data_IF_626585696272
#
_entry.id   IF_626585696272
#
_cell.length_a   1.000
_cell.length_b   1.000
_cell.length_c   1.000
_cell.angle_alpha   90.00
_cell.angle_beta   90.00
_cell.angle_gamma   90.00
#
_symmetry.space_group_name_H-M   'P 1'
#
loop_
_entity.id
_entity.type
_entity.pdbx_description
1 polymer ?
#
# COMPACT_ATOMS: atom_id res chain seq x y z
N UNK A 1 12.34 0.42 -16.52
CA UNK A 1 13.88 -0.35 -17.22
C UNK A 1 13.67 -0.02 -18.30
N UNK A 2 13.01 0.08 -18.96
CA UNK A 2 13.60 0.13 -20.88
C UNK A 2 14.30 1.82 -20.98
N UNK A 3 13.24 2.61 -20.25
CA UNK A 3 14.14 3.94 -20.28
C UNK A 3 15.19 4.12 -19.60
N UNK A 4 15.77 3.41 -18.49
CA UNK A 4 17.15 3.99 -18.04
C UNK A 4 18.03 2.72 -18.73
N UNK A 5 17.98 2.30 -19.35
CA UNK A 5 19.45 1.49 -20.27
C UNK A 5 19.10 2.07 -21.54
N UNK A 6 18.05 3.08 -22.06
CA UNK A 6 18.64 4.00 -23.13
C UNK A 6 19.35 4.88 -22.56
N UNK A 7 18.89 5.43 -21.35
CA UNK A 7 19.54 6.60 -20.73
C UNK A 7 21.13 6.45 -20.37
N UNK A 8 21.10 4.87 -20.24
CA UNK A 8 22.43 4.24 -20.03
C UNK A 8 23.69 3.99 -21.24
N UNK A 9 22.94 3.78 -22.48
CA UNK A 9 23.47 3.77 -23.72
C UNK A 9 24.38 5.56 -24.29
N UNK A 10 22.86 6.65 -24.02
CA UNK A 10 23.13 7.88 -24.58
C UNK A 10 24.32 8.94 -23.10
N UNK A 11 24.20 8.46 -22.09
CA UNK A 11 25.08 9.19 -20.97
C UNK A 11 26.21 8.65 -20.94
N UNK A 12 27.49 10.01 -20.79
CA UNK A 12 28.57 9.88 -21.44
C UNK A 12 29.56 9.14 -20.26
N UNK A 13 29.04 9.38 -19.04
CA UNK A 13 29.50 8.99 -17.57
C UNK A 13 28.72 6.89 -17.35
N UNK A 14 27.85 6.81 -17.84
CA UNK A 14 27.56 5.35 -17.41
C UNK A 14 27.21 4.55 -18.93
N UNK A 15 27.89 4.77 -19.69
CA UNK A 15 28.07 4.14 -20.81
C UNK A 15 28.45 2.49 -20.55
N UNK A 16 27.15 1.35 -20.74
CA UNK A 16 27.83 0.18 -20.74
C UNK A 16 28.66 -0.21 -21.52
N UNK A 17 29.95 -0.41 -21.09
CA UNK A 17 30.97 -1.06 -22.09
C UNK A 17 30.36 -2.64 -21.94
N UNK A 18 31.20 -3.39 -22.87
CA UNK A 18 30.91 -5.06 -23.18
C UNK A 18 31.14 -5.63 -21.53
N UNK A 19 32.15 -5.58 -20.97
CA UNK A 19 31.88 -6.03 -19.46
C UNK A 19 30.93 -5.94 -18.49
N UNK A 20 30.81 -4.12 -18.76
CA UNK A 20 30.00 -4.10 -17.90
C UNK A 20 28.42 -4.61 -18.33
N UNK A 21 28.33 -4.83 -19.41
CA UNK A 21 26.91 -5.43 -20.14
C UNK A 21 27.03 -6.85 -19.15
N UNK A 22 28.30 -7.72 -19.59
CA UNK A 22 28.39 -8.75 -18.93
C UNK A 22 28.17 -9.35 -17.90
N UNK A 23 28.08 -8.39 -16.97
CA UNK A 23 28.24 -8.40 -15.12
C UNK A 23 26.47 -7.47 -15.30
N UNK A 24 25.92 -6.87 -15.79
CA UNK A 24 24.50 -6.75 -15.74
C UNK A 24 24.13 -7.63 -16.25
N UNK A 25 24.65 -8.84 -17.73
CA UNK A 25 23.54 -10.12 -17.88
C UNK A 25 23.88 -10.76 -16.75
N UNK A 26 24.73 -11.13 -15.86
CA UNK A 26 25.35 -12.40 -14.94
C UNK A 26 24.38 -11.71 -13.58
N UNK A 27 24.54 -10.70 -13.33
CA UNK A 27 23.72 -10.26 -12.03
C UNK A 27 22.20 -10.42 -12.48
N UNK A 28 21.65 -10.10 -13.34
CA UNK A 28 20.21 -10.52 -14.31
C UNK A 28 19.77 -11.75 -13.82
N UNK A 29 21.02 -12.62 -14.41
CA UNK A 29 20.51 -14.08 -14.72
C UNK A 29 20.76 -14.93 -13.51
N UNK A 30 21.60 -14.61 -12.11
CA UNK A 30 21.26 -14.51 -11.06
C UNK A 30 19.91 -14.25 -10.23
N UNK A 31 19.78 -13.10 -10.29
CA UNK A 31 18.39 -12.99 -9.53
C UNK A 31 17.05 -13.61 -10.54
N UNK A 32 17.23 -14.29 -11.66
CA UNK A 32 16.45 -15.17 -12.44
C UNK A 32 16.31 -16.50 -11.99
N UNK A 33 17.59 -16.76 -11.62
CA UNK A 33 18.13 -18.13 -11.47
C UNK A 33 17.36 -18.67 -9.85
N UNK A 34 17.71 -17.45 -8.30
CA UNK A 34 17.23 -17.51 -7.58
C UNK A 34 15.54 -17.71 -7.49
N UNK A 35 15.05 -16.63 -8.54
CA UNK A 35 13.24 -16.69 -8.56
C UNK A 35 13.17 -18.93 -9.13
N UNK A 36 13.54 -18.56 -10.10
CA UNK A 36 13.46 -20.02 -10.45
C UNK A 36 13.57 -21.21 -9.26
N UNK A 37 14.41 -21.06 -8.78
CA UNK A 37 14.42 -22.11 -7.06
C UNK A 37 12.97 -22.06 -6.76
N UNK A 38 12.74 -20.57 -6.39
CA UNK A 38 12.22 -20.28 -5.38
C UNK A 38 10.23 -20.82 -6.39
N UNK A 39 10.10 -20.68 -7.39
CA UNK A 39 9.35 -21.29 -8.09
C UNK A 39 9.00 -22.20 -7.82
N UNK A 40 10.25 -23.22 -8.18
CA UNK A 40 10.29 -25.04 -8.57
C UNK A 40 9.43 -24.99 -7.01
N UNK A 41 10.01 -24.89 -5.73
CA UNK A 41 9.38 -24.97 -4.73
C UNK A 41 7.59 -24.81 -4.30
N UNK A 42 7.55 -23.69 -4.93
CA UNK A 42 6.42 -23.25 -4.94
C UNK A 42 5.51 -23.94 -5.87
N UNK A 43 6.23 -24.96 -6.96
CA UNK A 43 5.61 -25.52 -8.11
C UNK A 43 5.06 -26.63 -7.49
N UNK A 44 5.52 -27.37 -6.75
CA UNK A 44 5.98 -28.60 -5.91
C UNK A 44 4.58 -28.59 -4.65
N UNK A 45 4.44 -27.32 -4.23
CA UNK A 45 3.26 -27.05 -2.78
C UNK A 45 1.52 -26.55 -4.24
N UNK A 46 2.00 -26.01 -5.05
CA UNK A 46 0.81 -26.50 -6.17
C UNK A 46 0.25 -27.66 -6.73
N UNK A 47 1.34 -27.76 -7.19
CA UNK A 47 0.96 -29.46 -7.74
C UNK A 47 -0.02 -30.53 -6.80
N UNK A 48 0.66 -30.42 -5.49
CA UNK A 48 0.05 -31.50 -4.59
C UNK A 48 -1.27 -30.71 -4.03
N UNK A 49 -1.58 -29.22 -3.99
CA UNK A 49 -2.52 -29.00 -3.56
C UNK A 49 -3.64 -28.90 -4.51
N UNK A 50 -3.10 -28.79 -6.05
CA UNK A 50 -4.61 -29.26 -6.62
C UNK A 50 -4.22 -30.37 -7.22
N UNK A 51 -3.46 -31.37 -7.01
CA UNK A 51 -4.12 -32.42 -7.09
C UNK A 51 -4.79 -33.32 -5.76
N UNK A 52 -5.12 -32.73 -4.28
CA UNK A 52 -5.56 -33.22 -3.37
C UNK A 52 -6.62 -32.50 -3.40
N UNK A 53 -7.25 -31.53 -4.38
CA UNK A 53 -8.26 -30.46 -4.09
C UNK A 53 -8.30 -29.68 -3.45
N UNK A 54 -7.32 -30.03 -2.34
CA UNK A 54 -7.08 -28.55 -1.01
C UNK A 54 -7.00 -27.22 -1.44
N UNK A 55 -6.59 -26.76 -2.33
CA UNK A 55 -6.69 -25.39 -2.78
C UNK A 55 -7.94 -24.97 -3.02
N UNK A 56 -9.03 -25.32 -3.29
CA UNK A 56 -10.36 -25.06 -3.64
C UNK A 56 -11.39 -25.28 -2.17
N UNK A 57 -10.68 -26.09 -1.69
CA UNK A 57 -11.22 -26.55 0.20
C UNK A 57 -10.73 -25.10 0.55
N UNK A 58 -9.81 -24.73 0.98
CA UNK A 58 -9.29 -24.15 1.98
C UNK A 58 -10.09 -22.77 1.52
N UNK A 59 -9.95 -22.57 0.25
CA UNK A 59 -11.41 -21.38 -0.48
C UNK A 59 -12.35 -21.70 0.44
N UNK A 60 -13.26 -22.39 -0.03
CA UNK A 60 -14.53 -22.34 0.68
C UNK A 60 -14.90 -22.91 2.05
N UNK A 61 -13.64 -22.92 3.16
CA UNK A 61 -13.04 -23.49 4.56
C UNK A 61 -13.23 -22.03 5.12
N UNK A 62 -12.69 -21.01 4.09
CA UNK A 62 -12.43 -19.59 4.63
C UNK A 62 -13.76 -18.95 4.56
N UNK A 63 -14.75 -19.04 3.61
CA UNK A 63 -15.61 -18.51 3.28
C UNK A 63 -16.78 -19.10 4.82
N UNK A 64 -16.73 -20.69 4.76
CA UNK A 64 -17.24 -21.12 5.92
C UNK A 64 -16.78 -20.60 7.09
N UNK A 65 -15.77 -20.57 7.59
CA UNK A 65 -15.47 -20.10 8.57
C UNK A 65 -16.09 -18.74 8.60
N UNK A 66 -16.33 -17.73 8.25
CA UNK A 66 -16.63 -16.19 8.32
C UNK A 66 -18.03 -16.29 8.01
N UNK A 67 -18.52 -17.52 7.90
CA UNK A 67 -20.33 -17.06 7.40
C UNK A 67 -20.97 -16.33 6.03
N UNK A 68 -19.57 -16.60 5.09
CA UNK A 68 -19.75 -15.79 3.77
C UNK A 68 -19.48 -14.65 4.24
N UNK A 69 -18.97 -13.58 4.96
CA UNK A 69 -18.92 -12.32 5.16
C UNK A 69 -17.77 -12.24 4.67
N UNK A 70 -18.08 -11.16 3.08
CA UNK A 70 -16.55 -10.96 2.46
C UNK A 70 -15.64 -9.54 3.42
N UNK A 71 -16.15 -9.23 3.78
CA UNK A 71 -14.93 -8.41 4.39
C UNK A 71 -14.28 -9.19 5.45
N UNK A 72 -15.16 -9.75 6.22
CA UNK A 72 -14.53 -10.44 7.41
C UNK A 72 -13.13 -11.55 6.45
N UNK A 73 -13.71 -12.17 5.87
CA UNK A 73 -12.64 -13.00 4.35
C UNK A 73 -11.72 -12.05 3.84
N UNK A 74 -11.82 -10.69 3.77
CA UNK A 74 -11.05 -9.79 2.98
C UNK A 74 -9.88 -9.06 4.03
N UNK A 75 -10.32 -9.12 5.85
CA UNK A 75 -9.48 -9.44 6.30
C UNK A 75 -8.48 -10.41 6.66
N UNK A 76 -9.08 -11.46 7.15
CA UNK A 76 -8.64 -12.64 7.27
C UNK A 76 -7.35 -13.34 6.20
N UNK A 77 -7.65 -12.48 4.87
CA UNK A 77 -6.83 -13.07 3.76
C UNK A 77 -5.55 -11.60 3.86
N UNK A 78 -5.83 -10.49 4.61
CA UNK A 78 -5.40 -9.65 4.55
C UNK A 78 -4.33 -9.94 5.38
N UNK A 79 -4.72 -10.14 6.26
CA UNK A 79 -3.76 -10.88 7.79
C UNK A 79 -3.13 -11.95 7.21
N UNK A 80 -3.45 -12.81 6.51
CA UNK A 80 -2.68 -13.65 6.38
C UNK A 80 -1.53 -13.46 4.65
N UNK A 81 -1.75 -13.05 3.69
CA UNK A 81 -1.27 -12.10 3.18
C UNK A 81 0.01 -11.50 3.66
N UNK A 82 -0.31 -10.27 4.64
CA UNK A 82 0.52 -9.69 5.53
C UNK A 82 2.02 -10.75 6.05
N UNK A 83 1.09 -11.78 7.02
CA UNK A 83 2.30 -12.59 7.90
C UNK A 83 3.28 -13.39 6.46
N UNK A 84 2.13 -13.96 5.91
CA UNK A 84 3.60 -14.59 4.91
C UNK A 84 4.01 -14.08 3.80
N UNK A 85 4.25 -12.57 3.83
CA UNK A 85 5.23 -11.80 3.22
C UNK A 85 6.46 -11.09 4.00
N UNK A 86 5.92 -11.49 5.41
CA UNK A 86 7.44 -11.79 6.05
C UNK A 86 8.53 -11.84 5.83
N UNK A 87 9.28 -11.85 5.11
CA UNK A 87 10.96 -12.75 5.41
C UNK A 87 10.97 -13.35 3.81
N UNK A 88 9.99 -13.12 2.58
CA UNK A 88 10.31 -13.42 1.35
C UNK A 88 10.89 -12.21 0.13
N UNK A 89 11.16 -12.05 -0.97
CA UNK A 89 11.65 -11.30 -1.43
C UNK A 89 10.14 -10.92 -2.41
N UNK A 90 9.10 -9.92 -2.78
CA UNK A 90 8.09 -9.11 -2.80
C UNK A 90 7.48 -10.10 -4.37
N UNK A 91 8.55 -10.54 -5.32
CA UNK A 91 8.41 -11.76 -6.72
C UNK A 91 8.38 -13.34 -5.72
N UNK A 92 8.88 -13.79 -4.99
CA UNK A 92 8.21 -15.13 -4.44
C UNK A 92 7.14 -15.08 -3.60
N UNK A 93 6.71 -13.81 -2.97
CA UNK A 93 5.67 -14.27 -1.98
C UNK A 93 4.55 -13.90 -2.90
N UNK A 94 4.80 -13.29 -4.42
CA UNK A 94 3.14 -12.99 -5.39
C UNK A 94 2.88 -14.23 -5.63
N UNK A 95 4.63 -15.05 -6.46
CA UNK A 95 3.51 -16.20 -6.50
C UNK A 95 3.39 -17.04 -5.72
N UNK A 96 3.38 -17.09 -4.68
CA UNK A 96 2.71 -18.34 -3.64
C UNK A 96 1.81 -18.01 -3.40
N UNK A 97 1.44 -16.23 -2.50
CA UNK A 97 0.13 -15.75 -2.61
C UNK A 97 -1.04 -15.93 -4.00
N UNK A 98 -0.48 -15.57 -5.02
CA UNK A 98 -1.47 -15.84 -6.24
C UNK A 98 -1.99 -17.71 -6.54
N UNK A 99 -1.01 -18.27 -5.66
CA UNK A 99 -1.39 -19.69 -6.18
C UNK A 99 -2.40 -20.16 -4.61
N UNK A 100 -2.16 -19.64 -3.81
CA UNK A 100 -2.91 -19.76 -2.13
C UNK A 100 -4.41 -19.49 -1.99
N UNK A 101 -3.62 -18.18 -2.07
CA UNK A 101 -4.56 -16.82 -1.35
C UNK A 101 -5.81 -16.54 -3.06
N UNK A 102 -5.21 -15.72 -3.96
CA UNK A 102 -5.95 -15.08 -4.92
C UNK A 102 -7.18 -16.32 -5.49
N UNK A 103 -7.13 -18.01 -5.62
CA UNK A 103 -8.14 -18.43 -5.78
C UNK A 103 -8.97 -18.19 -4.86
N UNK A 104 -8.76 -18.22 -3.55
CA UNK A 104 -10.37 -18.51 -2.86
C UNK A 104 -10.67 -17.06 -2.88
N UNK A 105 -10.14 -16.26 -3.45
CA UNK A 105 -10.94 -14.57 -2.78
C UNK A 105 -11.87 -14.50 -4.27
N UNK A 106 -10.80 -15.15 -5.43
CA UNK A 106 -11.92 -15.32 -6.66
C UNK A 106 -13.13 -16.59 -6.49
N UNK A 107 -13.23 -17.02 -5.84
CA UNK A 107 -14.23 -18.04 -5.34
C UNK A 107 -15.18 -17.60 -4.86
N UNK A 108 -14.88 -16.65 -3.98
CA UNK A 108 -15.62 -15.62 -3.04
C UNK A 108 -16.70 -14.57 -3.91
N UNK A 109 -16.15 -14.21 -5.32
CA UNK A 109 -16.75 -13.29 -6.49
C UNK A 109 -15.93 -11.66 -6.28
N UNK A 110 -14.83 -11.94 -5.75
CA UNK A 110 -13.69 -10.89 -6.07
C UNK A 110 -13.19 -10.96 -7.50
N UNK A 111 -12.82 -10.06 -8.26
CA UNK A 111 -12.10 -9.90 -9.17
C UNK A 111 -11.31 -10.76 -9.16
N UNK A 112 -10.68 -11.47 -10.34
CA UNK A 112 -9.36 -12.17 -10.19
C UNK A 112 -8.34 -10.90 -9.95
N UNK A 113 -8.62 -9.54 -11.35
CA UNK A 113 -7.10 -8.75 -10.92
C UNK A 113 -7.13 -8.27 -9.75
N UNK A 114 -8.45 -7.78 -8.97
CA UNK A 114 -8.56 -7.11 -7.89
C UNK A 114 -7.85 -8.08 -6.51
N UNK A 115 -8.56 -9.78 -7.55
CA UNK A 115 -8.01 -10.52 -5.86
C UNK A 115 -6.12 -10.76 -5.97
N UNK A 116 -5.43 -10.68 -7.56
CA UNK A 116 -3.90 -10.89 -7.45
C UNK A 116 -3.27 -9.62 -7.00
N UNK A 117 -4.11 -8.12 -6.99
CA UNK A 117 -3.64 -7.26 -6.67
C UNK A 117 -4.01 -7.06 -5.00
N UNK A 118 -4.67 -7.45 -4.57
CA UNK A 118 -5.30 -7.54 -2.97
C UNK A 118 -3.77 -7.96 -2.58
N UNK A 119 -3.54 -9.32 -2.53
CA UNK A 119 -2.38 -10.21 -2.12
C UNK A 119 -0.80 -9.37 -2.46
N UNK A 120 -0.83 -8.76 -3.56
CA UNK A 120 0.43 -8.40 -3.28
C UNK A 120 0.83 -7.12 -3.28
N UNK A 121 -0.72 -6.39 -2.82
CA UNK A 121 -0.39 -5.17 -1.99
C UNK A 121 -0.24 -5.31 -0.32
N UNK A 122 -1.07 -6.21 0.06
CA UNK A 122 -0.31 -6.73 1.63
C UNK A 122 0.59 -7.14 1.81
N UNK A 123 1.23 -8.09 0.95
CA UNK A 123 2.11 -8.46 1.04
C UNK A 123 3.61 -7.05 1.06
N UNK A 124 3.47 -6.74 0.02
CA UNK A 124 4.50 -5.44 0.06
C UNK A 124 4.00 -4.50 1.07
N UNK A 125 3.01 -3.99 1.69
CA UNK A 125 2.58 -3.53 2.99
C UNK A 125 3.69 -3.94 4.17
N UNK A 126 3.90 -5.07 4.28
CA UNK A 126 4.66 -5.54 5.35
C UNK A 126 5.86 -5.22 5.64
N UNK A 127 6.29 -5.03 4.28
CA UNK A 127 7.97 -3.84 4.12
C UNK A 127 8.28 -2.61 4.79
N UNK A 128 7.32 -2.10 5.12
CA UNK A 128 6.67 -0.46 5.95
C UNK A 128 6.31 -1.06 7.11
N UNK A 129 5.84 -1.78 6.92
CA UNK A 129 4.93 -1.93 8.79
C UNK A 129 6.00 -3.03 9.85
N UNK A 130 5.93 -2.83 11.09
CA UNK A 130 6.97 -3.32 12.14
C UNK A 130 6.61 -4.52 12.91
N UNK A 131 6.48 -5.32 13.34
CA UNK A 131 8.60 -5.30 13.66
C UNK A 131 9.46 -5.98 12.53
N UNK A 132 8.71 -5.95 10.98
CA UNK A 132 9.60 -6.73 10.24
C UNK A 132 10.07 -5.64 9.17
N UNK A 133 9.17 -4.73 8.52
CA UNK A 133 9.75 -3.64 8.07
C UNK A 133 10.95 -3.49 6.92
N UNK A 134 11.41 -4.60 6.23
CA UNK A 134 12.83 -4.82 5.93
C UNK A 134 13.37 -3.30 4.83
N UNK A 135 12.33 -2.56 4.34
CA UNK A 135 13.10 -1.59 3.52
C UNK A 135 12.79 -0.76 4.24
N UNK A 136 12.09 0.22 5.13
CA UNK A 136 12.46 1.12 5.78
C UNK A 136 13.14 0.90 7.37
N UNK A 137 13.80 -0.31 7.66
CA UNK A 137 15.37 -0.51 8.39
C UNK A 137 16.18 -0.73 7.71
N UNK A 138 15.96 -0.96 6.34
CA UNK A 138 17.49 -0.89 5.84
C UNK A 138 17.44 0.62 5.02
N UNK A 139 16.71 2.01 5.21
CA UNK A 139 16.61 3.02 4.70
C UNK A 139 16.97 3.65 6.00
N UNK A 140 16.60 3.23 7.28
CA UNK A 140 17.08 3.71 8.48
C UNK A 140 18.43 3.82 8.54
N UNK A 141 18.67 2.44 8.15
CA UNK A 141 20.66 2.20 8.46
C UNK A 141 21.70 3.24 7.11
N UNK A 142 21.01 3.61 6.48
CA UNK A 142 21.17 4.47 5.69
C UNK A 142 21.14 5.87 5.91
N UNK A 143 19.83 6.34 6.35
CA UNK A 143 19.83 7.83 7.01
C UNK A 143 20.51 7.59 8.82
N UNK A 144 21.17 6.60 9.30
CA UNK A 144 21.89 6.94 10.74
C UNK A 144 20.63 7.22 11.49
N UNK A 145 19.39 6.71 11.22
CA UNK A 145 17.97 6.99 12.42
C UNK A 145 17.89 5.68 12.98
N UNK A 146 16.93 5.60 14.16
CA UNK A 146 16.68 4.77 14.77
C UNK A 146 15.40 3.73 13.97
N UNK A 147 15.86 2.19 13.93
CA UNK A 147 14.69 2.02 12.60
C UNK A 147 13.31 1.87 12.59
N UNK A 148 12.80 1.42 14.34
CA UNK A 148 11.87 1.47 14.31
C UNK A 148 10.63 2.86 14.42
N UNK A 149 11.28 4.09 14.79
CA UNK A 149 10.80 5.21 14.22
C UNK A 149 10.59 5.78 13.04
N UNK A 150 11.70 5.46 12.46
CA UNK A 150 11.42 5.68 10.92
C UNK A 150 10.54 4.60 10.45
N UNK A 151 10.25 3.51 10.65
CA UNK A 151 9.11 2.31 10.24
C UNK A 151 7.70 3.16 10.63
N UNK A 152 7.51 3.03 11.95
CA UNK A 152 6.63 4.35 12.33
C UNK A 152 6.29 5.11 11.52
N UNK A 153 6.84 6.09 11.53
CA UNK A 153 6.74 6.88 10.25
C UNK A 153 6.41 6.54 8.62
N UNK A 154 7.37 5.04 8.25
CA UNK A 154 6.93 5.18 7.31
C UNK A 154 5.57 4.55 6.90
N UNK A 155 5.14 3.89 7.97
CA UNK A 155 3.84 3.14 8.22
C UNK A 155 2.71 4.45 8.23
N UNK A 156 2.93 5.07 8.68
CA UNK A 156 2.23 6.60 8.85
C UNK A 156 1.74 7.23 7.50
N UNK A 157 2.89 7.72 7.19
CA UNK A 157 2.98 8.12 5.56
C UNK A 157 2.45 7.11 4.50
N UNK A 158 2.81 5.96 4.77
CA UNK A 158 1.89 5.22 4.17
C UNK A 158 0.40 4.56 4.52
N UNK A 159 -0.37 4.75 5.19
CA UNK A 159 -1.16 4.44 5.63
C UNK A 159 -2.45 4.08 5.02
N UNK A 160 -2.30 5.13 3.84
CA UNK A 160 -3.77 4.61 2.62
C UNK A 160 -3.65 3.42 2.18
N UNK A 161 -2.70 2.78 1.99
CA UNK A 161 -1.65 1.48 1.03
C UNK A 161 -2.65 0.33 2.06
N UNK A 162 -2.81 0.52 3.26
CA UNK A 162 -3.64 -0.78 4.31
C UNK A 162 -5.21 -0.39 3.57
N UNK A 163 -5.89 0.36 3.28
CA UNK A 163 -6.88 0.73 2.94
C UNK A 163 -7.50 0.62 1.34
N UNK A 164 -6.55 1.18 0.78
CA UNK A 164 -6.94 0.62 -1.31
C UNK A 164 -7.44 -0.23 -1.22
N UNK A 165 -6.48 -1.61 -0.41
CA UNK A 165 -6.72 -3.17 -1.33
C UNK A 165 -8.25 -3.51 -1.21
N UNK A 166 -9.14 -3.16 0.09
CA UNK A 166 -9.94 -3.42 0.42
C UNK A 166 -10.95 -2.51 -0.70
N UNK A 167 -10.56 -1.44 -0.75
CA UNK A 167 -11.79 -0.36 -1.79
C UNK A 167 -11.52 -1.04 -3.15
N UNK A 168 -10.25 -1.97 -4.17
CA UNK A 168 -10.91 -2.23 -5.24
C UNK A 168 -10.86 -3.63 -5.02
N UNK A 169 -10.94 -4.58 -3.84
CA UNK A 169 -11.32 -5.65 -3.48
C UNK A 169 -12.91 -5.55 -3.56
N UNK A 170 -13.95 -4.59 -3.51
CA UNK A 170 -15.12 -4.75 -3.27
C UNK A 170 -16.00 -3.29 -4.40
N UNK A 171 -15.06 -2.86 -5.07
CA UNK A 171 -15.07 -1.82 -6.25
C UNK A 171 -14.52 -2.34 -7.25
N UNK A 172 -14.89 -3.49 -8.57
CA UNK A 172 -13.83 -3.49 -9.81
C UNK A 172 -13.61 -1.93 -10.59
N UNK A 173 -14.42 -0.96 -10.30
CA UNK A 173 -14.51 -0.43 -11.47
C UNK A 173 -12.86 0.78 -11.11
N UNK A 174 -12.22 -0.08 -9.72
CA UNK A 174 -10.81 0.80 -9.68
C UNK A 174 -9.90 -0.13 -10.10
N UNK A 175 -10.16 -1.05 -10.79
CA UNK A 175 -9.40 -2.25 -11.51
C UNK A 175 -9.47 -1.63 -12.41
N UNK A 176 -10.44 -1.14 -13.16
CA UNK A 176 -10.65 -0.57 -14.85
C UNK A 176 -11.38 -1.84 -15.26
N UNK A 177 -12.26 -2.84 -14.41
CA UNK A 177 -13.05 -3.70 -14.92
C UNK A 177 -14.37 -3.52 -14.43
N UNK A 178 -14.52 -2.15 -15.53
CA UNK A 178 -15.75 -1.60 -15.66
C UNK A 178 -16.55 -0.55 -17.00
N UNK A 179 -17.80 -0.41 -17.43
CA UNK A 179 -17.71 0.86 -17.76
C UNK A 179 -16.80 1.79 -18.04
N UNK A 180 -16.32 2.71 -18.84
CA UNK A 180 -15.09 3.69 -19.05
C UNK A 180 -16.13 4.55 -18.16
N UNK A 181 -17.26 5.14 -18.03
CA UNK A 181 -17.52 5.98 -17.45
C UNK A 181 -17.39 5.98 -15.86
N UNK A 182 -17.85 4.75 -15.43
CA UNK A 182 -17.97 4.29 -14.25
C UNK A 182 -16.33 4.53 -13.45
N UNK A 183 -15.59 3.64 -14.33
CA UNK A 183 -14.09 3.82 -14.08
C UNK A 183 -13.76 5.38 -13.60
N UNK A 184 -13.90 6.41 -14.70
CA UNK A 184 -13.80 8.10 -14.29
C UNK A 184 -14.20 8.00 -13.20
N UNK A 185 -15.75 7.81 -12.94
CA UNK A 185 -16.23 8.30 -11.94
C UNK A 185 -15.49 8.35 -10.50
N UNK A 186 -15.33 6.23 -10.86
CA UNK A 186 -14.69 6.06 -9.37
C UNK A 186 -13.05 6.07 -8.94
N UNK A 187 -12.71 6.77 -9.94
CA UNK A 187 -11.47 7.06 -10.18
C UNK A 187 -10.95 8.64 -9.59
N UNK A 188 -11.87 9.66 -9.94
CA UNK A 188 -12.11 10.96 -9.03
C UNK A 188 -12.07 10.63 -7.53
N UNK A 189 -13.16 10.28 -7.23
CA UNK A 189 -13.75 9.65 -5.92
C UNK A 189 -12.20 9.13 -5.21
N UNK A 190 -12.18 7.88 -5.64
CA UNK A 190 -10.60 7.11 -5.18
C UNK A 190 -9.64 8.59 -4.87
N UNK A 191 -9.20 9.40 -5.76
CA UNK A 191 -8.35 10.54 -5.62
C UNK A 191 -8.62 11.28 -4.53
N UNK A 192 -9.88 11.51 -4.89
CA UNK A 192 -10.45 12.56 -3.30
C UNK A 192 -9.99 11.64 -1.75
N UNK A 193 -11.05 10.19 -2.01
CA UNK A 193 -11.06 9.32 -1.32
C UNK A 193 -9.68 9.44 -0.06
N UNK A 194 -8.33 9.07 -1.42
CA UNK A 194 -6.86 8.95 -0.63
C UNK A 194 -6.22 10.41 -0.13
N UNK A 195 -6.68 11.31 -1.03
CA UNK A 195 -6.64 12.82 0.09
C UNK A 195 -6.83 12.99 1.59
N UNK A 196 -7.98 12.84 1.96
CA UNK A 196 -8.78 12.59 3.05
C UNK A 196 -8.07 11.61 3.85
N UNK A 197 -7.89 10.43 3.71
CA UNK A 197 -6.97 9.43 4.51
C UNK A 197 -5.86 10.28 4.83
N UNK A 198 -4.77 10.66 3.85
CA UNK A 198 -3.48 11.40 3.42
C UNK A 198 -3.61 12.66 4.51
N UNK A 199 -4.85 12.75 4.65
CA UNK A 199 -4.90 14.74 5.32
C UNK A 199 -5.66 13.94 7.42
N UNK A 200 -6.34 13.13 6.65
CA UNK A 200 -6.53 12.47 8.47
C UNK A 200 -5.19 11.60 8.88
N UNK A 201 -4.64 10.81 8.34
CA UNK A 201 -3.68 10.08 8.97
C UNK A 201 -2.03 11.25 9.55
N UNK A 202 -1.85 11.97 8.64
CA UNK A 202 -0.44 12.99 9.16
C UNK A 202 -1.26 14.23 9.57
N UNK A 203 -2.40 14.43 9.66
CA UNK A 203 -3.09 15.33 10.66
C UNK A 203 -2.90 16.76 9.93
N UNK A 204 -2.61 16.78 9.02
CA UNK A 204 -2.47 18.23 8.37
C UNK A 204 -3.27 18.42 6.79
N UNK A 205 -4.38 19.41 6.48
CA UNK A 205 -5.18 18.95 5.50
C UNK A 205 -4.43 20.07 4.94
N UNK A 206 -4.28 19.47 3.40
CA UNK A 206 -3.85 20.08 2.03
C UNK A 206 -4.98 21.14 1.68
N UNK A 207 -3.92 22.29 1.18
CA UNK A 207 -4.34 23.69 0.75
C UNK A 207 -5.19 24.05 2.24
N UNK A 208 -5.21 24.42 3.14
CA UNK A 208 -6.00 24.54 4.37
C UNK A 208 -4.89 25.38 5.22
N UNK A 209 -3.45 24.27 5.14
CA UNK A 209 -2.29 24.76 6.03
C UNK A 209 -2.54 24.37 7.81
N UNK A 210 -3.37 23.85 7.94
CA UNK A 210 -3.98 23.63 9.31
C UNK A 210 -4.11 22.31 9.98
N UNK A 211 -3.81 21.84 11.13
CA UNK A 211 -4.15 20.67 11.95
C UNK A 211 -5.83 20.27 12.24
N UNK A 212 -6.11 19.58 11.74
CA UNK A 212 -7.82 19.26 12.34
C UNK A 212 -7.70 18.63 13.67
N UNK A 213 -8.62 18.68 14.34
CA UNK A 213 -8.91 18.12 15.79
C UNK A 213 -9.14 16.75 15.24
N UNK A 214 -8.29 16.20 16.99
CA UNK A 214 -8.79 14.52 16.27
C UNK A 214 -9.85 13.89 16.10
N UNK A 215 -11.30 14.49 16.30
CA UNK A 215 -12.42 14.39 16.28
C UNK A 215 -12.85 14.82 14.35
N UNK A 216 -12.19 15.36 13.67
CA UNK A 216 -12.37 16.22 12.51
C UNK A 216 -11.20 14.83 11.65
N UNK A 217 -10.37 14.49 12.08
CA UNK A 217 -9.37 13.47 11.68
C UNK A 217 -10.08 12.12 11.73
N UNK A 218 -11.08 11.78 12.37
CA UNK A 218 -12.10 10.59 12.60
C UNK A 218 -13.01 10.99 12.03
N UNK A 219 -13.52 11.95 11.52
CA UNK A 219 -14.30 12.26 10.40
C UNK A 219 -13.80 12.55 8.72
N UNK A 220 -12.74 12.69 8.65
CA UNK A 220 -12.23 12.02 7.64
C UNK A 220 -11.62 10.83 7.10
N UNK A 221 -11.34 10.37 8.07
CA UNK A 221 -11.32 8.71 8.10
C UNK A 221 -12.44 8.05 7.65
N UNK A 222 -13.47 8.74 8.07
CA UNK A 222 -14.89 7.73 7.86
C UNK A 222 -15.12 8.77 6.15
N UNK A 223 -15.35 9.94 6.16
CA UNK A 223 -15.21 10.10 4.58
C UNK A 223 -14.49 9.92 3.47
N UNK A 224 -13.18 9.54 4.00
CA UNK A 224 -12.20 8.76 3.28
C UNK A 224 -13.16 7.57 3.09
N UNK A 225 -13.43 6.53 3.98
CA UNK A 225 -13.74 5.33 3.86
C UNK A 225 -15.37 4.60 2.91
N UNK A 226 -15.92 5.98 3.03
CA UNK A 226 -17.42 6.06 2.46
C UNK A 226 -16.94 6.38 1.33
N UNK A 227 -16.34 7.50 0.77
CA UNK A 227 -15.69 8.00 -0.58
C UNK A 227 -15.20 6.54 -1.95
N UNK A 228 -14.58 5.53 -0.91
CA UNK A 228 -14.28 4.28 -1.53
C UNK A 228 -15.43 3.11 -2.11
N UNK A 229 -16.93 3.26 -1.16
CA UNK A 229 -17.85 2.42 -1.16
C UNK A 229 -18.30 2.37 -2.77
N UNK A 230 -18.34 1.09 -2.97
CA UNK A 230 -19.15 1.20 -4.47
C UNK A 230 -19.98 1.95 -4.65
N UNK A 231 -21.36 1.71 -4.03
CA UNK A 231 -22.61 3.11 -4.27
C UNK A 231 -22.23 4.67 -4.24
N UNK A 232 -22.92 4.89 -5.45
CA UNK A 232 -22.73 6.35 -5.37
C UNK A 232 -23.31 7.09 -4.30
N UNK A 233 -24.00 6.75 -3.94
CA UNK A 233 -24.96 7.28 -2.38
C UNK A 233 -24.06 7.80 -1.60
N UNK A 234 -23.01 7.02 -1.15
CA UNK A 234 -22.06 6.90 0.07
C UNK A 234 -21.01 8.06 -0.39
N UNK A 235 -20.46 7.21 -2.32
CA UNK A 235 -19.49 8.33 -2.13
C UNK A 235 -19.77 9.79 -2.30
N UNK A 236 -20.48 9.94 -2.48
CA UNK A 236 -21.06 11.50 -2.68
C UNK A 236 -21.43 12.11 -1.17
N UNK A 237 -21.62 11.12 -0.02
CA UNK A 237 -21.87 11.54 1.10
C UNK A 237 -20.21 11.52 1.49
N UNK A 238 -19.87 10.70 1.69
CA UNK A 238 -18.22 11.25 2.14
C UNK A 238 -17.81 12.22 0.89
N UNK A 239 -17.88 12.58 -0.17
CA UNK A 239 -17.16 14.09 -0.63
C UNK A 239 -18.24 15.43 0.35
N UNK A 240 -19.15 14.86 0.46
CA UNK A 240 -19.99 16.12 1.38
C UNK A 240 -19.19 16.34 2.97
N UNK A 241 -19.44 15.03 3.38
CA UNK A 241 -18.55 15.27 4.44
C UNK A 241 -17.28 15.63 4.99
N UNK A 242 -16.42 14.81 3.78
CA UNK A 242 -15.21 15.66 4.00
C UNK A 242 -15.00 16.95 3.37
N UNK A 243 -15.43 17.18 2.76
CA UNK A 243 -16.03 19.55 1.95
C UNK A 243 -16.37 19.83 2.97
N UNK A 244 -17.44 19.38 4.11
CA UNK A 244 -17.98 20.25 5.53
C UNK A 244 -16.55 20.18 6.30
N UNK A 245 -15.38 18.99 6.79
CA UNK A 245 -14.75 18.76 7.38
C UNK A 245 -13.54 19.86 6.88
N UNK A 246 -13.43 19.98 5.57
CA UNK A 246 -12.43 21.32 5.30
C UNK A 246 -12.77 22.47 5.59
N UNK A 247 -14.41 22.62 5.26
CA UNK A 247 -15.27 24.33 5.52
C UNK A 247 -15.00 24.67 7.11
N UNK A 248 -15.31 23.55 7.78
CA UNK A 248 -15.42 23.68 8.99
C UNK A 248 -14.15 24.20 9.87
N UNK A 249 -12.77 23.76 9.44
CA UNK A 249 -11.38 23.95 9.49
C UNK A 249 -11.02 24.90 9.06
N UNK A 250 -11.40 25.47 7.77
CA UNK A 250 -10.44 26.50 7.62
C UNK A 250 -11.47 27.68 8.36
N UNK A 251 -12.75 27.43 8.93
CA UNK A 251 -13.52 29.14 9.17
C UNK A 251 -13.40 28.50 10.62
N UNK A 252 -13.94 27.52 11.47
CA UNK A 252 -13.85 27.62 12.75
C UNK A 252 -13.18 26.66 13.23
N UNK A 253 -11.88 27.43 13.92
CA UNK A 253 -10.64 27.07 14.45
C UNK A 253 -11.04 26.26 15.90
N UNK A 254 -10.92 25.03 15.62
CA UNK A 254 -11.06 23.92 17.15
C UNK A 254 -9.80 23.10 17.37
N UNK A 255 -8.72 23.64 16.39
CA UNK A 255 -7.50 22.79 16.28
C UNK A 255 -6.07 23.54 16.52
N UNK A 256 -5.44 24.00 17.27
CA UNK A 256 -4.12 23.89 17.05
C UNK A 256 -3.22 25.20 16.29
N UNK A 257 -2.52 25.89 16.48
CA UNK A 257 -2.23 27.23 16.08
C UNK A 257 -1.53 26.61 14.94
N UNK A 258 -1.30 28.17 13.73
CA UNK A 258 -0.34 27.66 12.34
C UNK A 258 1.12 27.66 12.81
N UNK A 259 1.41 26.33 12.58
CA UNK A 259 2.67 26.06 12.86
C UNK A 259 3.34 25.31 11.42
N UNK A 260 3.84 26.31 10.62
CA UNK A 260 4.62 26.22 9.33
C UNK A 260 5.07 25.09 9.46
N UNK A 261 4.92 23.71 8.75
CA UNK A 261 5.81 22.60 8.87
C UNK A 261 6.62 22.52 9.54
N UNK A 262 6.90 21.49 10.60
CA UNK A 262 7.69 20.80 11.24
C UNK A 262 9.11 21.03 10.99
N UNK A 263 8.98 22.54 11.39
CA UNK A 263 10.58 23.21 11.72
C UNK A 263 9.88 23.36 13.01
N UNK A 264 10.74 22.68 14.10
CA UNK A 264 10.75 23.21 15.62
C UNK A 264 11.64 24.30 15.77
N UNK A 265 11.44 25.52 15.90
CA UNK A 265 11.76 26.41 15.75
C UNK A 265 12.89 26.76 16.76
N UNK A 266 12.71 25.91 18.11
CA UNK A 266 13.46 25.38 19.20
C UNK A 266 14.74 24.43 19.00
N UNK A 267 14.83 23.57 17.59
CA UNK A 267 15.74 22.96 17.24
C UNK A 267 16.75 23.87 16.49
N UNK A 268 15.68 24.35 15.39
CA UNK A 268 17.19 25.54 15.16
C UNK A 268 18.15 26.30 16.24
N UNK A 269 17.22 26.62 17.75
CA UNK A 269 18.05 27.27 18.46
C UNK A 269 19.07 26.61 18.80
N UNK A 270 19.00 24.98 19.50
CA UNK A 270 19.97 24.53 19.84
C UNK A 270 21.21 24.44 19.05
N UNK A 271 20.63 23.86 18.04
CA UNK A 271 21.55 23.55 16.50
C UNK A 271 22.66 24.98 16.79
N UNK A 272 22.03 25.82 16.62
CA UNK A 272 22.88 27.11 16.80
C UNK A 272 23.19 27.49 17.53
N UNK A 273 23.51 27.28 18.93
CA UNK A 273 23.80 27.25 20.31
C UNK A 273 25.12 26.00 20.42
N UNK A 274 24.84 24.60 19.56
CA UNK A 274 26.05 23.70 19.91
C UNK A 274 26.79 24.31 18.22
N UNK A 275 26.71 24.52 17.72
CA UNK A 275 27.68 25.02 16.62
C UNK A 275 28.71 26.53 17.38
N UNK A 276 28.25 27.08 18.28
CA UNK A 276 29.21 27.98 18.88
C UNK A 276 29.98 27.40 19.17
N UNK A 277 30.19 27.00 20.10
CA UNK A 277 30.90 25.92 21.64
C UNK A 277 31.67 24.92 20.73
#
# INVERSE_FOLDING_TARGET
MRFLLVVAFFSKKYRMGIKGFGEFLYSSSKTIAEILGIIAGVGLIVGGLSMTGVSLSLARELVNAFSGNLILVLIAAAITSFVLGMGMTVSAVYVFLAIVMAPALVELGVNPIAGHLFVIYWATVSYITPPVALASFAAANIARTPPMQTSLVAMRLGAVKYVVPFAFALNPALVAQAPLPEVLITFVFAIVGVIFLGCAFEGWLVFVGRRPNWVMRALLIVAGLLTFAPELAFSVIGVVLGAVCFFVTRFWNLGGEHTPLGIDKDALSEESVLAEK
#
